data_IF_350878739544
#
_entry.id   IF_350878739544
#
_cell.length_a   1.000
_cell.length_b   1.000
_cell.length_c   1.000
_cell.angle_alpha   90.00
_cell.angle_beta   90.00
_cell.angle_gamma   90.00
#
_symmetry.space_group_name_H-M   'P 1'
#
loop_
_entity.id
_entity.type
_entity.pdbx_description
1 polymer ?
#
# COMPACT_ATOMS: atom_id res chain seq x y z
N UNK A 1 -42.20 -53.76 -6.57
CA UNK A 1 -40.68 -54.05 -6.28
C UNK A 1 -40.14 -52.76 -6.71
N UNK A 2 -39.28 -51.66 -6.40
CA UNK A 2 -38.63 -50.83 -6.45
C UNK A 2 -37.34 -50.91 -7.41
N UNK A 3 -37.19 -50.65 -8.58
CA UNK A 3 -35.86 -51.13 -9.63
C UNK A 3 -35.15 -49.92 -9.20
N UNK A 4 -33.96 -50.85 -8.77
CA UNK A 4 -32.69 -49.54 -8.21
C UNK A 4 -31.58 -49.37 -9.16
N UNK A 5 -32.05 -48.46 -10.45
CA UNK A 5 -31.18 -48.05 -10.91
C UNK A 5 -30.02 -47.35 -10.67
N UNK A 6 -29.18 -48.17 -10.06
CA UNK A 6 -27.52 -48.30 -9.63
C UNK A 6 -26.71 -47.53 -11.03
N UNK A 7 -27.11 -46.55 -11.77
CA UNK A 7 -26.03 -45.40 -12.48
C UNK A 7 -24.76 -45.53 -11.91
N UNK A 8 -24.00 -46.38 -12.05
CA UNK A 8 -22.61 -45.93 -11.17
C UNK A 8 -22.01 -44.99 -12.77
N UNK A 9 -20.84 -43.93 -11.84
CA UNK A 9 -20.01 -43.29 -12.95
C UNK A 9 -18.99 -44.72 -13.81
N UNK A 10 -19.00 -43.86 -14.86
CA UNK A 10 -17.78 -44.60 -15.63
C UNK A 10 -16.69 -43.87 -15.99
N UNK A 11 -15.59 -44.80 -16.05
CA UNK A 11 -13.94 -44.33 -16.01
C UNK A 11 -13.78 -43.19 -17.19
N UNK A 12 -14.46 -43.46 -18.08
CA UNK A 12 -14.44 -42.13 -19.82
C UNK A 12 -15.02 -40.92 -18.81
N UNK A 13 -16.22 -41.07 -18.16
CA UNK A 13 -16.59 -39.37 -17.88
C UNK A 13 -15.60 -39.54 -16.87
N UNK A 14 -14.81 -39.57 -16.10
CA UNK A 14 -13.61 -39.09 -14.80
C UNK A 14 -12.78 -38.53 -15.75
N UNK A 15 -12.10 -39.54 -16.85
CA UNK A 15 -11.21 -38.64 -17.29
C UNK A 15 -11.28 -37.69 -18.58
N UNK A 16 -12.97 -37.74 -18.78
CA UNK A 16 -13.19 -36.66 -20.01
C UNK A 16 -13.34 -34.93 -19.03
N UNK A 17 -13.79 -35.30 -17.81
CA UNK A 17 -13.72 -34.18 -16.91
C UNK A 17 -12.32 -33.63 -16.62
N UNK A 18 -11.64 -34.51 -16.48
CA UNK A 18 -9.84 -34.36 -15.94
C UNK A 18 -9.55 -33.58 -16.85
N UNK A 19 -9.74 -33.97 -18.18
CA UNK A 19 -8.89 -33.44 -19.44
C UNK A 19 -9.56 -32.40 -19.76
N UNK A 20 -10.72 -31.79 -19.56
CA UNK A 20 -11.13 -30.43 -19.07
C UNK A 20 -11.33 -29.39 -18.25
N UNK A 21 -10.64 -30.49 -17.18
CA UNK A 21 -10.46 -29.26 -15.99
C UNK A 21 -9.26 -28.97 -15.94
N UNK A 22 -8.07 -29.98 -16.63
CA UNK A 22 -6.53 -29.65 -16.89
C UNK A 22 -6.64 -28.51 -18.04
N UNK A 23 -6.96 -28.62 -18.88
CA UNK A 23 -7.38 -26.87 -19.99
C UNK A 23 -7.48 -26.27 -19.67
N UNK A 24 -8.81 -25.98 -18.60
CA UNK A 24 -9.56 -24.81 -18.03
C UNK A 24 -8.55 -24.22 -17.18
N UNK A 25 -7.70 -24.99 -16.05
CA UNK A 25 -6.76 -24.76 -15.06
C UNK A 25 -5.33 -24.06 -16.06
N UNK A 26 -4.73 -24.37 -16.88
CA UNK A 26 -3.79 -24.36 -17.62
C UNK A 26 -3.85 -22.51 -18.38
N UNK A 27 -5.60 -21.97 -18.25
CA UNK A 27 -5.64 -20.69 -18.67
C UNK A 27 -6.45 -19.68 -17.51
N UNK A 28 -7.12 -20.57 -16.46
CA UNK A 28 -7.86 -20.04 -15.55
C UNK A 28 -6.72 -19.53 -14.66
N UNK A 29 -5.92 -19.97 -13.69
CA UNK A 29 -4.70 -20.03 -13.21
C UNK A 29 -3.85 -18.44 -13.45
N UNK A 30 -3.31 -18.38 -14.73
CA UNK A 30 -2.43 -17.05 -15.08
C UNK A 30 -3.32 -16.08 -14.63
N UNK A 31 -4.58 -16.22 -15.61
CA UNK A 31 -5.40 -15.12 -15.43
C UNK A 31 -5.46 -14.39 -13.93
N UNK A 32 -5.88 -15.36 -12.72
CA UNK A 32 -6.64 -15.24 -11.43
C UNK A 32 -5.04 -14.72 -10.53
N UNK A 33 -4.31 -14.97 -11.25
CA UNK A 33 -2.73 -14.28 -10.51
C UNK A 33 -2.82 -13.13 -11.34
N UNK A 34 -2.56 -12.62 -12.09
CA UNK A 34 -2.59 -11.38 -12.58
C UNK A 34 -3.98 -10.51 -12.17
N UNK A 35 -5.35 -10.79 -11.99
CA UNK A 35 -6.28 -10.23 -11.68
C UNK A 35 -5.63 -9.90 -10.12
N UNK A 36 -5.24 -10.86 -9.23
CA UNK A 36 -5.27 -10.49 -7.88
C UNK A 36 -3.60 -9.26 -7.79
N UNK A 37 -2.70 -9.56 -8.47
CA UNK A 37 -1.58 -8.44 -8.75
C UNK A 37 -2.12 -6.86 -8.54
N UNK A 38 -3.00 -6.77 -10.16
CA UNK A 38 -3.74 -5.42 -10.19
C UNK A 38 -4.93 -5.02 -9.21
N UNK A 39 -5.08 -5.77 -8.30
CA UNK A 39 -6.32 -5.77 -7.45
C UNK A 39 -5.10 -5.20 -5.98
N UNK A 40 -4.77 -5.66 -6.03
CA UNK A 40 -3.72 -4.99 -4.72
C UNK A 40 -2.65 -4.06 -5.30
N UNK A 41 -2.54 -3.57 -6.20
CA UNK A 41 -1.88 -2.40 -6.91
C UNK A 41 -2.81 -1.11 -6.66
N UNK A 42 -4.39 -1.71 -7.29
CA UNK A 42 -5.11 -0.42 -6.89
C UNK A 42 -5.50 -0.14 -5.68
N UNK A 43 -5.53 -1.60 -4.94
CA UNK A 43 -5.40 -0.99 -3.52
C UNK A 43 -4.86 -0.22 -2.61
N UNK A 44 -3.51 -0.42 -2.77
CA UNK A 44 -2.49 0.42 -2.50
C UNK A 44 -2.82 1.36 -3.03
N UNK A 45 -2.83 1.97 -4.00
CA UNK A 45 -3.17 3.46 -5.13
C UNK A 45 -4.25 4.13 -4.13
N UNK A 46 -5.49 3.45 -3.97
CA UNK A 46 -6.77 3.83 -3.30
C UNK A 46 -6.02 4.45 -1.44
N UNK A 47 -4.96 3.49 -0.72
CA UNK A 47 -4.82 4.03 0.16
C UNK A 47 -3.90 5.38 0.03
N UNK A 48 -3.26 5.49 -0.43
CA UNK A 48 -2.38 6.13 -1.16
C UNK A 48 -3.07 7.68 -1.62
N UNK A 49 -4.03 7.87 -2.23
CA UNK A 49 -4.53 8.74 -2.87
C UNK A 49 -5.49 9.62 -1.50
N UNK A 50 -6.00 8.50 -0.78
CA UNK A 50 -6.59 9.11 0.70
C UNK A 50 -5.52 9.63 1.53
N UNK A 51 -4.53 8.84 1.77
CA UNK A 51 -3.81 10.06 2.20
C UNK A 51 -2.90 11.35 2.37
N UNK A 52 -2.86 11.36 0.64
CA UNK A 52 -2.77 12.61 0.08
C UNK A 52 -3.92 13.67 0.19
N UNK A 53 -5.11 13.38 0.10
CA UNK A 53 -6.51 14.26 0.61
C UNK A 53 -5.95 14.34 1.79
N UNK A 54 -5.68 13.30 3.05
CA UNK A 54 -5.49 13.43 4.11
C UNK A 54 -4.63 14.44 4.54
N UNK A 55 -3.49 14.12 3.69
CA UNK A 55 -2.20 15.23 4.19
C UNK A 55 -2.82 16.30 4.04
N UNK A 56 -3.36 16.87 2.87
CA UNK A 56 -3.74 18.11 2.25
C UNK A 56 -4.94 18.76 3.26
N UNK A 57 -6.02 17.92 3.81
CA UNK A 57 -7.01 18.63 5.21
C UNK A 57 -5.93 18.90 5.96
N UNK A 58 -4.70 18.12 6.63
CA UNK A 58 -4.15 18.45 7.62
C UNK A 58 -3.51 19.63 7.70
N UNK A 59 -3.08 19.93 6.31
CA UNK A 59 -2.26 21.24 6.18
C UNK A 59 -3.05 22.17 6.11
N UNK A 60 -4.21 21.96 5.37
CA UNK A 60 -4.99 23.12 5.65
C UNK A 60 -5.70 23.86 7.15
N UNK A 61 -6.18 22.65 7.57
CA UNK A 61 -6.49 22.80 8.92
C UNK A 61 -5.42 23.26 10.03
N UNK A 62 -4.22 23.58 9.55
CA UNK A 62 -2.54 23.87 10.31
C UNK A 62 -2.95 25.40 9.83
N UNK A 63 -2.85 25.86 8.41
CA UNK A 63 -3.11 27.12 8.37
C UNK A 63 -4.37 27.60 9.02
N UNK A 64 -5.74 27.14 9.15
CA UNK A 64 -6.57 28.10 9.96
C UNK A 64 -6.10 28.68 11.09
N UNK A 65 -5.29 27.14 12.19
CA UNK A 65 -4.87 27.05 13.47
C UNK A 65 -3.65 28.04 13.76
N UNK A 66 -3.13 27.55 13.47
CA UNK A 66 -1.48 28.40 13.60
C UNK A 66 -0.77 29.11 11.96
N UNK A 67 -1.37 29.19 10.92
CA UNK A 67 -1.69 30.71 10.71
C UNK A 67 -0.50 30.34 9.31
N UNK A 68 -0.16 28.74 9.49
CA UNK A 68 0.77 28.14 8.78
C UNK A 68 0.58 26.72 8.08
N UNK A 69 0.84 26.47 6.72
CA UNK A 69 0.91 24.88 6.29
C UNK A 69 2.27 24.15 7.08
N UNK A 70 1.52 23.09 8.05
CA UNK A 70 2.84 22.06 7.77
C UNK A 70 2.01 20.35 7.80
N UNK A 71 2.99 19.66 7.54
CA UNK A 71 2.43 18.17 7.20
C UNK A 71 2.74 17.49 9.16
N UNK A 72 2.10 16.24 9.00
CA UNK A 72 2.65 15.40 10.42
C UNK A 72 3.88 14.29 9.90
N UNK A 73 4.84 14.08 11.04
CA UNK A 73 5.92 13.31 10.62
C UNK A 73 5.56 12.63 10.29
N UNK A 74 4.93 11.62 10.79
CA UNK A 74 4.05 10.49 10.30
C UNK A 74 3.02 10.85 9.72
N UNK A 75 2.91 10.33 8.11
CA UNK A 75 1.68 10.84 7.26
C UNK A 75 0.57 9.74 7.86
N UNK A 76 0.38 8.96 8.05
CA UNK A 76 -0.72 7.92 8.82
C UNK A 76 -1.52 9.07 9.76
N UNK A 77 -0.96 9.60 10.46
CA UNK A 77 -1.69 10.81 11.44
C UNK A 77 -2.56 11.48 10.79
N UNK A 78 -2.61 11.44 9.21
CA UNK A 78 -3.57 12.56 8.88
C UNK A 78 -4.87 11.85 8.59
N UNK A 79 -4.91 10.55 8.43
CA UNK A 79 -6.12 9.84 8.61
C UNK A 79 -6.84 9.69 9.58
N UNK A 80 -8.52 9.98 9.61
CA UNK A 80 -8.93 9.71 10.72
C UNK A 80 -9.46 7.96 10.84
N UNK A 81 -9.19 7.28 9.59
CA UNK A 81 -9.02 5.99 10.07
C UNK A 81 -8.19 4.93 9.36
N UNK A 82 -7.33 4.89 10.10
CA UNK A 82 -6.24 3.71 9.43
C UNK A 82 -5.77 2.95 9.09
N UNK A 83 -5.62 2.07 7.64
CA UNK A 83 -5.80 0.47 7.44
C UNK A 83 -6.17 0.29 8.54
N UNK A 84 -6.85 -1.40 8.47
CA UNK A 84 -6.80 -2.30 9.73
C UNK A 84 -5.35 -2.85 9.71
N UNK A 85 -4.69 -3.00 9.00
CA UNK A 85 -2.97 -3.98 8.61
C UNK A 85 -1.91 -2.76 9.10
N UNK A 86 -2.35 -1.53 9.49
CA UNK A 86 -1.40 -1.16 9.92
C UNK A 86 -0.54 -1.03 11.36
N UNK A 87 0.65 -1.58 11.24
CA UNK A 87 1.30 -1.07 12.28
C UNK A 87 2.36 -0.37 12.75
N UNK A 88 2.67 0.08 13.74
CA UNK A 88 3.34 1.58 14.36
C UNK A 88 4.09 1.07 15.50
N UNK A 89 5.06 -0.11 14.72
CA UNK A 89 6.51 -0.86 14.97
C UNK A 89 8.11 0.38 14.88
N UNK A 90 7.77 0.86 13.71
CA UNK A 90 8.89 1.66 13.25
C UNK A 90 9.96 0.86 12.04
N UNK A 91 9.62 -0.47 11.77
CA UNK A 91 10.21 -0.97 10.89
C UNK A 91 9.86 -1.06 9.64
N UNK A 92 10.19 -1.41 8.61
CA UNK A 92 9.76 -2.04 7.65
C UNK A 92 9.23 -3.28 7.36
N UNK A 93 7.58 -3.44 6.68
CA UNK A 93 6.94 -4.48 6.36
C UNK A 93 7.52 -5.85 6.66
N UNK A 94 6.75 -6.82 7.26
CA UNK A 94 7.24 -7.69 7.62
C UNK A 94 6.36 -9.22 7.49
N UNK A 95 5.19 -8.62 7.69
CA UNK A 95 3.92 -9.35 7.57
C UNK A 95 3.05 -8.49 6.31
N UNK A 96 2.16 -9.77 5.43
CA UNK A 96 1.81 -9.88 4.58
C UNK A 96 0.25 -8.94 4.39
N UNK A 97 -0.25 -7.99 3.49
CA UNK A 97 -1.01 -6.84 3.58
C UNK A 97 -0.57 -5.74 4.71
N UNK A 98 0.72 -5.84 5.19
CA UNK A 98 0.66 -5.16 6.56
C UNK A 98 1.48 -3.60 6.13
N UNK A 99 0.81 -2.45 6.56
CA UNK A 99 1.18 -1.11 6.09
C UNK A 99 2.20 -0.27 7.59
N UNK A 100 3.55 -0.32 7.20
CA UNK A 100 4.31 0.12 8.05
C UNK A 100 5.05 1.71 7.70
N UNK A 101 5.46 3.34 8.53
CA UNK A 101 6.02 4.13 8.42
C UNK A 101 6.92 4.09 9.43
N UNK A 102 8.42 3.90 8.54
CA UNK A 102 9.46 3.68 8.96
C UNK A 102 10.48 5.25 8.92
N UNK A 103 9.84 6.01 10.11
CA UNK A 103 10.60 7.44 9.93
C UNK A 103 12.35 7.74 10.28
N UNK A 104 12.89 8.25 9.90
CA UNK A 104 14.34 8.53 9.64
C UNK A 104 14.44 10.13 9.88
N UNK A 105 13.67 10.22 10.50
CA UNK A 105 13.64 11.69 11.70
C UNK A 105 15.40 11.32 11.74
N UNK A 106 15.90 13.34 11.58
CA UNK A 106 17.41 13.53 12.57
C UNK A 106 16.59 14.67 12.70
N UNK A 107 16.76 14.67 14.65
CA UNK A 107 16.82 16.35 15.11
C UNK A 107 17.53 17.04 14.92
N UNK A 108 18.34 16.71 14.27
CA UNK A 108 19.43 18.23 13.58
C UNK A 108 18.53 18.85 12.97
N UNK A 109 18.56 20.46 12.94
CA UNK A 109 17.83 21.32 12.48
C UNK A 109 18.38 21.83 11.31
N UNK A 110 19.95 20.99 10.75
CA UNK A 110 20.18 21.25 9.82
C UNK A 110 20.09 19.95 8.90
N UNK A 111 19.15 19.04 9.11
CA UNK A 111 18.68 18.10 8.10
C UNK A 111 17.33 18.29 7.64
N UNK A 112 17.63 18.35 6.40
CA UNK A 112 16.24 18.75 5.14
C UNK A 112 14.96 18.49 5.57
N UNK A 113 14.25 18.48 6.69
CA UNK A 113 13.16 17.76 7.31
C UNK A 113 13.23 16.56 7.58
N UNK A 114 11.51 16.23 8.19
CA UNK A 114 11.23 14.76 8.39
C UNK A 114 11.09 14.16 7.46
N UNK A 115 12.36 13.04 7.55
CA UNK A 115 11.76 11.96 6.29
C UNK A 115 11.49 10.39 6.40
N UNK A 116 10.80 10.18 5.99
CA UNK A 116 11.09 8.67 6.07
C UNK A 116 10.19 7.79 5.08
N UNK A 117 9.91 6.48 5.07
CA UNK A 117 9.03 5.41 3.92
C UNK A 117 7.48 5.33 4.42
N UNK A 118 6.34 5.20 4.06
CA UNK A 118 5.77 4.27 3.81
C UNK A 118 6.02 3.18 3.64
N UNK A 119 5.69 1.89 4.02
CA UNK A 119 5.68 0.53 3.33
C UNK A 119 4.78 -0.73 3.72
N UNK A 120 4.77 -1.11 2.57
CA UNK A 120 3.90 -1.99 2.33
C UNK A 120 4.18 -3.32 1.94
N UNK A 121 3.40 -5.02 2.85
CA UNK A 121 3.98 -5.82 1.85
C UNK A 121 2.59 -6.44 1.01
N UNK A 122 2.75 -7.41 0.30
CA UNK A 122 1.78 -7.97 -0.80
C UNK A 122 2.07 -8.91 -0.08
N UNK A 123 0.54 -10.27 -0.39
CA UNK A 123 0.23 -11.67 -0.35
C UNK A 123 1.00 -12.39 -1.21
N UNK A 124 2.06 -11.86 -2.08
CA UNK A 124 3.45 -12.38 -2.55
C UNK A 124 4.37 -12.35 -2.25
N UNK A 125 4.79 -11.65 -0.96
CA UNK A 125 5.96 -11.32 -0.18
C UNK A 125 6.45 -10.28 -0.91
N UNK A 126 5.84 -9.19 -2.33
CA UNK A 126 7.03 -8.09 -2.97
C UNK A 126 6.50 -7.05 -1.91
N UNK A 127 7.50 -6.07 -1.76
CA UNK A 127 7.70 -5.15 -0.90
C UNK A 127 7.53 -3.95 -1.45
N UNK A 128 7.11 -2.68 -1.13
CA UNK A 128 6.53 -1.52 -1.82
C UNK A 128 6.65 -0.23 -0.81
N UNK A 129 7.55 0.60 -1.49
CA UNK A 129 7.76 1.97 -0.27
C UNK A 129 6.97 2.80 -1.10
N UNK A 130 7.19 3.97 -0.62
CA UNK A 130 6.59 5.38 -0.76
C UNK A 130 7.47 6.33 -0.27
N UNK A 131 8.51 6.71 -0.76
CA UNK A 131 9.91 8.11 0.26
C UNK A 131 8.32 9.07 0.39
N UNK A 132 8.40 9.76 1.92
CA UNK A 132 8.08 10.23 2.12
C UNK A 132 8.79 11.79 3.18
N UNK A 133 8.49 12.69 2.65
CA UNK A 133 9.19 14.07 3.43
C UNK A 133 8.16 15.08 3.93
N UNK A 134 8.30 15.33 5.25
CA UNK A 134 7.29 15.92 5.59
C UNK A 134 7.17 17.68 5.41
N UNK A 135 8.93 17.92 5.00
CA UNK A 135 9.44 19.23 4.78
C UNK A 135 9.96 19.72 6.23
N UNK A 136 10.25 21.03 5.88
CA UNK A 136 11.12 21.52 7.18
C UNK A 136 9.91 22.51 8.01
N UNK A 137 9.39 22.46 9.08
CA UNK A 137 7.86 23.20 9.49
C UNK A 137 8.55 23.84 10.82
N UNK A 138 9.52 24.47 10.99
CA UNK A 138 10.23 24.79 12.16
C UNK A 138 9.51 26.17 12.33
N UNK A 139 9.21 27.42 11.38
CA UNK A 139 8.66 28.39 11.59
C UNK A 139 9.88 29.30 11.04
N UNK A 140 10.48 28.80 10.33
CA UNK A 140 11.66 29.50 10.23
C UNK A 140 11.90 29.95 8.64
N UNK A 141 12.45 30.87 8.03
CA UNK A 141 13.38 31.03 6.55
C UNK A 141 13.17 29.93 5.57
N UNK A 142 13.83 29.04 5.94
CA UNK A 142 13.98 27.36 5.58
C UNK A 142 12.77 26.64 5.22
N UNK A 143 11.55 26.93 5.54
CA UNK A 143 10.23 25.87 5.75
C UNK A 143 10.35 25.46 4.55
N UNK A 144 10.22 24.30 4.25
CA UNK A 144 10.21 23.69 2.88
C UNK A 144 8.76 22.88 2.58
N UNK A 145 8.10 22.79 1.75
CA UNK A 145 6.60 22.05 1.62
C UNK A 145 7.04 20.13 1.47
N UNK A 146 5.90 19.93 2.23
CA UNK A 146 5.99 18.14 2.16
C UNK A 146 5.95 18.06 1.19
N UNK A 147 6.48 16.47 0.46
CA UNK A 147 6.67 16.15 -0.71
C UNK A 147 6.20 14.42 -0.40
N UNK A 148 5.48 13.68 -1.40
CA UNK A 148 5.51 12.12 -1.51
C UNK A 148 5.69 11.60 -2.84
N UNK A 149 6.02 10.77 -3.13
CA UNK A 149 7.06 10.05 -3.98
C UNK A 149 6.02 8.62 -4.38
N UNK A 150 5.80 8.64 -5.50
CA UNK A 150 5.70 7.43 -6.30
C UNK A 150 6.09 6.26 -5.92
N UNK A 151 5.43 4.84 -5.69
CA UNK A 151 5.81 3.61 -5.46
C UNK A 151 7.08 3.40 -6.25
N UNK A 152 7.90 2.91 -5.14
CA UNK A 152 8.88 2.40 -5.67
C UNK A 152 9.55 0.98 -4.81
N UNK A 153 10.06 0.09 -5.60
CA UNK A 153 10.84 -0.93 -4.87
C UNK A 153 11.39 -0.79 -3.37
N UNK A 154 11.35 -1.97 -1.91
CA UNK A 154 11.79 -1.10 -1.04
C UNK A 154 13.68 -1.29 -0.87
N UNK A 155 13.72 0.03 -0.61
CA UNK A 155 14.97 0.30 -0.90
C UNK A 155 15.39 1.15 -1.62
N UNK A 156 14.66 1.36 -2.69
CA UNK A 156 14.84 2.03 -3.76
C UNK A 156 14.10 3.52 -3.76
N UNK A 157 14.95 4.77 -3.55
CA UNK A 157 14.16 6.00 -3.25
C UNK A 157 13.45 6.42 -4.30
N UNK A 158 12.30 7.70 -3.60
CA UNK A 158 11.48 7.55 -4.87
C UNK A 158 11.59 9.01 -5.66
N UNK A 159 11.73 9.10 -7.29
CA UNK A 159 12.38 9.78 -7.88
C UNK A 159 10.99 10.83 -9.02
N UNK A 160 9.85 10.39 -8.75
CA UNK A 160 8.75 11.05 -8.98
C UNK A 160 8.04 11.52 -8.20
N UNK A 161 7.47 12.72 -8.32
CA UNK A 161 6.54 13.20 -7.25
C UNK A 161 5.00 13.33 -7.07
N UNK A 162 4.13 12.14 -6.27
CA UNK A 162 3.18 12.49 -6.44
C UNK A 162 2.30 13.27 -5.80
N UNK A 163 2.74 13.87 -4.60
CA UNK A 163 1.97 14.98 -4.06
C UNK A 163 2.91 16.10 -3.22
N UNK A 164 2.82 17.65 -3.29
CA UNK A 164 3.48 18.38 -2.76
C UNK A 164 2.84 19.52 -2.32
#
# INVERSE_FOLDING_TARGET
MKKNNKNGFTLIELIMVMIILGILSAVAIPRYLETIQKSEITAEDAVIDKLCAALENYAQHKMLTQGRRYWPENPFEALETLPQTYTNDGDDTDTDNEWTFVNWYSGDENSGGVSGRITHQRADNTRWQWSYNAGINHGTDKDVTGTLYIRTELGTAGSEVRFQ
#
